data_IF_253873978863
#
_entry.id   IF_253873978863
#
_cell.length_a   1.000
_cell.length_b   1.000
_cell.length_c   1.000
_cell.angle_alpha   90.00
_cell.angle_beta   90.00
_cell.angle_gamma   90.00
#
_symmetry.space_group_name_H-M   'P 1'
#
loop_
_entity.id
_entity.type
_entity.pdbx_description
1 polymer ?
#
# COMPACT_ATOMS: atom_id res chain seq x y z
N UNK A 1 -4.32 35.86 -7.73
CA UNK A 1 -5.79 36.22 -7.86
C UNK A 1 -6.43 35.01 -7.04
N UNK A 2 -6.93 35.42 -5.96
CA UNK A 2 -8.07 34.12 -5.35
C UNK A 2 -9.05 33.79 -6.19
N UNK A 3 -10.04 32.89 -5.91
CA UNK A 3 -11.16 32.43 -6.61
C UNK A 3 -12.39 33.89 -6.30
N UNK A 4 -12.05 34.32 -5.08
CA UNK A 4 -12.79 35.09 -4.52
C UNK A 4 -12.70 36.66 -5.28
N UNK A 5 -11.35 36.92 -5.41
CA UNK A 5 -11.05 37.90 -6.51
C UNK A 5 -11.15 37.56 -7.89
N UNK A 6 -11.43 36.05 -8.47
CA UNK A 6 -11.75 36.47 -9.47
C UNK A 6 -13.64 36.57 -9.82
N UNK A 7 -14.14 35.87 -8.93
CA UNK A 7 -15.68 36.41 -8.55
C UNK A 7 -16.33 37.71 -8.25
N UNK A 8 -15.64 38.13 -7.66
CA UNK A 8 -15.21 39.93 -7.54
C UNK A 8 -15.33 40.66 -8.96
N UNK A 9 -14.36 40.02 -9.61
CA UNK A 9 -13.89 40.41 -11.06
C UNK A 9 -15.07 40.57 -12.33
N UNK A 10 -15.38 39.26 -11.61
CA UNK A 10 -16.29 38.66 -12.88
C UNK A 10 -17.83 39.86 -12.98
N UNK A 11 -18.45 39.85 -11.13
CA UNK A 11 -19.24 40.37 -10.56
C UNK A 11 -19.38 42.02 -11.67
N UNK A 12 -18.23 42.65 -10.57
CA UNK A 12 -17.92 43.41 -11.35
C UNK A 12 -18.05 43.99 -13.03
N UNK A 13 -17.18 43.23 -14.16
CA UNK A 13 -17.46 43.50 -15.23
C UNK A 13 -18.89 42.92 -15.97
N UNK A 14 -19.91 42.12 -15.23
CA UNK A 14 -20.96 41.78 -15.57
C UNK A 14 -21.58 43.40 -15.44
N UNK A 15 -21.67 44.12 -13.92
CA UNK A 15 -22.46 45.01 -14.25
C UNK A 15 -21.45 46.19 -14.61
N UNK A 16 -20.54 46.16 -15.24
CA UNK A 16 -20.37 47.44 -15.96
C UNK A 16 -20.50 46.91 -17.32
N UNK A 17 -20.98 45.98 -17.77
CA UNK A 17 -21.15 45.85 -18.88
C UNK A 17 -22.45 46.14 -19.01
N UNK A 18 -23.32 45.74 -18.32
CA UNK A 18 -24.68 46.02 -18.18
C UNK A 18 -24.97 47.64 -18.37
N UNK A 19 -24.31 48.09 -17.18
CA UNK A 19 -24.51 49.50 -17.54
C UNK A 19 -23.80 50.17 -18.50
N UNK A 20 -22.57 49.86 -19.34
CA UNK A 20 -22.08 50.30 -20.53
C UNK A 20 -23.38 49.97 -21.64
N UNK A 21 -24.12 49.06 -21.63
CA UNK A 21 -25.05 48.91 -22.57
C UNK A 21 -26.25 49.89 -22.65
N UNK A 22 -26.88 50.26 -21.39
CA UNK A 22 -27.63 50.59 -20.81
C UNK A 22 -27.16 52.22 -21.57
N UNK A 23 -26.15 52.71 -21.41
CA UNK A 23 -25.82 54.28 -21.90
C UNK A 23 -25.19 53.87 -23.43
N UNK A 24 -25.40 52.88 -23.90
CA UNK A 24 -25.31 52.76 -25.53
C UNK A 24 -23.62 53.08 -25.53
N UNK A 25 -22.80 52.89 -24.51
CA UNK A 25 -21.00 52.67 -24.59
C UNK A 25 -20.49 51.35 -25.21
N UNK A 26 -20.77 51.59 -26.66
CA UNK A 26 -19.72 50.34 -27.10
C UNK A 26 -18.86 49.95 -26.53
N UNK A 27 -17.51 50.39 -26.63
CA UNK A 27 -16.29 50.20 -26.28
C UNK A 27 -16.24 49.57 -24.82
N UNK A 28 -17.04 50.10 -23.59
CA UNK A 28 -16.96 49.71 -22.30
C UNK A 28 -17.37 48.25 -22.47
N UNK A 29 -18.80 48.26 -22.67
CA UNK A 29 -19.58 46.98 -23.01
C UNK A 29 -18.48 45.95 -23.53
N UNK A 30 -17.81 45.85 -24.79
CA UNK A 30 -16.90 44.90 -25.31
C UNK A 30 -15.62 44.60 -24.31
N UNK A 31 -15.12 45.79 -23.31
CA UNK A 31 -14.39 45.56 -22.62
C UNK A 31 -14.31 44.86 -21.52
N UNK A 32 -16.02 44.95 -20.87
CA UNK A 32 -16.38 44.38 -19.58
C UNK A 32 -16.48 43.02 -20.23
N UNK A 33 -16.72 42.67 -21.32
CA UNK A 33 -17.21 41.32 -21.98
C UNK A 33 -15.64 40.36 -22.12
N UNK A 34 -14.83 40.84 -22.85
CA UNK A 34 -13.41 40.39 -22.83
C UNK A 34 -12.55 40.54 -21.53
N UNK A 35 -12.92 40.96 -20.40
CA UNK A 35 -12.78 40.66 -18.54
C UNK A 35 -13.67 39.12 -18.17
N UNK A 36 -14.75 39.02 -18.64
CA UNK A 36 -15.47 38.05 -18.40
C UNK A 36 -14.52 36.54 -18.92
N UNK A 37 -14.50 37.12 -20.07
CA UNK A 37 -13.36 35.63 -20.88
C UNK A 37 -12.73 35.54 -20.88
N UNK A 38 -11.77 36.81 -19.97
CA UNK A 38 -10.48 36.30 -19.90
C UNK A 38 -10.26 35.99 -17.97
N UNK A 39 -11.33 35.84 -17.33
CA UNK A 39 -11.85 35.25 -16.01
C UNK A 39 -12.31 33.59 -16.36
N UNK A 40 -12.97 33.59 -17.14
CA UNK A 40 -13.34 31.78 -17.41
C UNK A 40 -12.04 31.11 -17.83
N UNK A 41 -11.43 31.94 -18.72
CA UNK A 41 -9.89 31.35 -19.45
C UNK A 41 -8.75 30.82 -18.21
N UNK A 42 -8.90 32.10 -17.00
CA UNK A 42 -7.79 31.72 -16.02
C UNK A 42 -8.37 30.73 -15.00
N UNK A 43 -9.49 30.42 -15.06
CA UNK A 43 -10.53 29.79 -14.18
C UNK A 43 -9.95 28.17 -14.64
N UNK A 44 -10.19 28.32 -15.83
CA UNK A 44 -9.71 27.06 -17.03
C UNK A 44 -8.49 25.93 -16.40
N UNK A 45 -7.61 27.35 -16.68
CA UNK A 45 -6.13 27.17 -16.58
C UNK A 45 -5.79 26.87 -15.10
N UNK A 46 -6.15 27.41 -13.89
CA UNK A 46 -6.01 26.89 -12.85
C UNK A 46 -6.72 25.41 -12.88
N UNK A 47 -7.83 25.04 -12.97
CA UNK A 47 -8.28 23.80 -12.63
C UNK A 47 -7.36 22.44 -13.40
N UNK A 48 -6.86 22.52 -14.59
CA UNK A 48 -6.02 21.95 -14.99
C UNK A 48 -4.97 21.99 -14.32
N UNK A 49 -4.56 22.80 -14.20
CA UNK A 49 -3.21 22.78 -13.79
C UNK A 49 -3.23 22.23 -11.96
N UNK A 50 -4.47 22.76 -10.95
CA UNK A 50 -4.82 21.50 -10.65
C UNK A 50 -4.92 19.97 -10.29
N UNK A 51 -5.06 19.83 -11.10
CA UNK A 51 -5.91 18.20 -12.01
C UNK A 51 -4.16 17.59 -12.14
N UNK A 52 -3.51 18.60 -13.06
CA UNK A 52 -1.98 18.05 -13.18
C UNK A 52 -1.21 18.10 -12.32
N UNK A 53 -1.29 18.96 -11.22
CA UNK A 53 -0.55 18.72 -9.73
C UNK A 53 -1.36 17.73 -8.92
N UNK A 54 -2.44 16.99 -8.88
CA UNK A 54 -2.93 15.27 -8.24
C UNK A 54 -2.32 14.50 -9.16
N UNK A 55 -2.44 14.65 -10.27
CA UNK A 55 -1.68 13.65 -11.23
C UNK A 55 -0.28 13.83 -10.57
N UNK A 56 0.80 14.41 -10.84
CA UNK A 56 1.97 14.32 -10.35
C UNK A 56 2.15 14.03 -8.77
N UNK A 57 1.33 14.17 -8.15
CA UNK A 57 1.26 13.68 -6.81
C UNK A 57 1.13 12.11 -7.17
N UNK A 58 0.28 11.47 -7.56
CA UNK A 58 -0.01 10.49 -8.05
C UNK A 58 0.79 9.37 -8.29
N UNK A 59 1.76 9.84 -9.48
CA UNK A 59 2.93 9.29 -10.00
C UNK A 59 3.89 9.29 -9.44
N UNK A 60 4.35 10.31 -8.08
CA UNK A 60 5.80 10.38 -7.24
C UNK A 60 4.88 9.32 -6.20
N UNK A 61 3.67 9.00 -5.81
CA UNK A 61 3.37 7.46 -5.18
C UNK A 61 4.22 6.59 -5.94
N UNK A 62 3.16 5.90 -7.13
CA UNK A 62 3.38 4.94 -8.02
C UNK A 62 4.92 4.90 -7.51
N UNK A 63 5.91 6.05 -8.09
CA UNK A 63 7.19 5.97 -8.27
C UNK A 63 7.88 5.21 -6.87
N UNK A 64 7.71 5.77 -5.78
CA UNK A 64 7.93 5.71 -4.69
C UNK A 64 8.36 3.56 -4.18
N UNK A 65 6.69 3.61 -4.51
CA UNK A 65 6.44 1.90 -4.51
C UNK A 65 7.10 1.15 -5.49
N UNK A 66 7.00 1.33 -6.75
CA UNK A 66 8.09 1.06 -8.07
C UNK A 66 9.44 1.03 -7.34
N UNK A 67 9.98 1.70 -6.50
CA UNK A 67 11.27 1.27 -5.84
C UNK A 67 11.67 0.79 -4.96
N UNK A 68 10.53 0.86 -3.91
CA UNK A 68 10.41 0.08 -3.07
C UNK A 68 10.63 -1.22 -3.46
N UNK A 69 9.77 -1.98 -4.27
CA UNK A 69 10.04 -3.27 -5.14
C UNK A 69 11.04 -3.89 -5.74
N UNK A 70 11.46 -2.78 -6.37
CA UNK A 70 12.73 -3.31 -6.89
C UNK A 70 13.40 -3.54 -6.34
N UNK A 71 13.88 -2.87 -4.99
CA UNK A 71 14.79 -3.01 -3.67
C UNK A 71 14.71 -4.01 -3.01
N UNK A 72 13.37 -4.35 -2.98
CA UNK A 72 13.29 -5.75 -2.42
C UNK A 72 13.17 -7.01 -3.42
N UNK A 73 13.13 -6.97 -4.43
CA UNK A 73 13.47 -7.70 -5.85
C UNK A 73 14.64 -8.29 -5.86
N UNK A 74 15.88 -7.11 -6.08
CA UNK A 74 17.31 -7.26 -5.85
C UNK A 74 17.58 -7.78 -4.42
N UNK A 75 17.12 -8.15 -3.57
CA UNK A 75 17.54 -8.50 -2.64
C UNK A 75 17.05 -10.38 -2.55
N UNK A 76 15.89 -10.39 -2.66
CA UNK A 76 15.65 -11.78 -3.56
C UNK A 76 16.52 -12.73 -4.08
N UNK A 77 16.99 -11.79 -4.96
CA UNK A 77 17.77 -12.43 -6.22
C UNK A 77 19.26 -12.06 -5.65
N UNK A 78 19.92 -11.61 -4.57
CA UNK A 78 20.71 -11.87 -4.02
C UNK A 78 20.58 -13.31 -3.09
N UNK A 79 19.69 -12.99 -2.56
CA UNK A 79 19.51 -14.46 -1.64
C UNK A 79 19.34 -15.89 -2.78
N UNK A 80 18.53 -15.62 -3.45
CA UNK A 80 18.55 -16.92 -4.49
C UNK A 80 19.77 -17.12 -4.98
N UNK A 81 20.68 -16.60 -5.62
CA UNK A 81 22.14 -16.56 -5.80
C UNK A 81 22.80 -17.33 -4.47
N UNK A 82 22.43 -17.08 -3.31
CA UNK A 82 23.14 -17.77 -1.93
C UNK A 82 22.79 -19.36 -1.84
N UNK A 83 21.31 -19.14 -1.88
CA UNK A 83 20.69 -20.43 -2.06
C UNK A 83 21.10 -21.79 -2.94
N UNK A 84 21.57 -20.84 -4.32
CA UNK A 84 22.11 -21.69 -5.33
C UNK A 84 23.92 -22.19 -5.29
N UNK A 85 24.56 -21.56 -3.82
CA UNK A 85 25.67 -21.68 -3.98
C UNK A 85 26.11 -22.95 -2.92
N UNK A 86 26.73 -23.91 -3.74
CA UNK A 86 26.82 -25.29 -2.78
C UNK A 86 27.96 -24.88 -1.34
N UNK A 87 28.34 -23.66 -1.17
CA UNK A 87 29.43 -23.06 -0.12
C UNK A 87 28.21 -22.86 0.94
N UNK A 88 27.08 -22.59 0.55
CA UNK A 88 25.85 -22.51 1.28
C UNK A 88 25.51 -23.56 2.27
N UNK A 89 25.27 -24.59 1.50
CA UNK A 89 24.79 -25.84 1.99
C UNK A 89 25.84 -26.39 2.49
N UNK A 90 27.37 -26.43 2.35
CA UNK A 90 28.31 -27.37 2.72
C UNK A 90 28.76 -26.86 4.21
N UNK A 91 28.06 -25.30 4.57
CA UNK A 91 28.27 -24.70 5.59
C UNK A 91 27.18 -25.14 7.16
N UNK A 92 25.92 -26.20 6.73
CA UNK A 92 25.35 -26.41 7.07
C UNK A 92 25.53 -27.96 7.65
N UNK A 93 26.29 -28.83 7.05
CA UNK A 93 26.30 -30.07 6.45
C UNK A 93 26.71 -30.85 8.14
N UNK A 94 27.11 -30.19 9.18
CA UNK A 94 27.03 -30.80 10.57
C UNK A 94 25.38 -30.68 11.21
N UNK A 95 24.44 -30.38 10.78
CA UNK A 95 23.29 -30.32 11.16
C UNK A 95 22.73 -31.65 9.92
N UNK A 96 23.11 -32.27 8.91
CA UNK A 96 22.60 -32.56 7.73
C UNK A 96 23.41 -34.24 8.46
N UNK A 97 24.65 -33.94 9.42
CA UNK A 97 25.45 -35.38 10.06
C UNK A 97 24.75 -35.52 10.91
N UNK A 98 24.41 -34.83 12.06
CA UNK A 98 23.55 -35.21 13.02
C UNK A 98 21.89 -35.74 12.76
N UNK A 99 21.39 -35.19 11.92
CA UNK A 99 19.90 -36.16 11.48
C UNK A 99 20.28 -37.19 10.80
N UNK A 100 20.83 -37.34 9.67
CA UNK A 100 21.35 -38.48 8.98
C UNK A 100 21.36 -39.68 10.36
N UNK A 101 22.60 -39.59 11.36
CA UNK A 101 22.86 -40.56 12.54
C UNK A 101 21.65 -40.38 13.32
N UNK A 102 20.82 -39.41 13.67
CA UNK A 102 19.57 -39.47 14.57
C UNK A 102 19.12 -40.43 13.63
N UNK A 103 18.71 -40.52 12.31
CA UNK A 103 17.80 -41.23 11.68
C UNK A 103 18.23 -42.75 11.50
N UNK A 104 19.14 -43.22 11.44
CA UNK A 104 19.81 -44.26 11.70
C UNK A 104 19.89 -44.95 12.76
N UNK A 105 20.08 -44.82 13.32
CA UNK A 105 19.94 -44.85 15.04
C UNK A 105 18.54 -45.43 15.60
N UNK A 106 17.47 -44.59 14.57
CA UNK A 106 16.27 -45.31 15.07
C UNK A 106 15.97 -45.82 13.37
N UNK A 107 16.51 -46.98 13.35
CA UNK A 107 16.39 -47.77 12.18
C UNK A 107 15.92 -47.48 11.10
N UNK A 108 16.49 -46.02 10.37
CA UNK A 108 16.16 -45.72 9.04
C UNK A 108 16.70 -46.79 8.08
N UNK A 109 16.61 -46.93 6.99
CA UNK A 109 17.12 -46.96 5.77
C UNK A 109 18.39 -45.96 5.58
N UNK A 110 19.44 -46.70 4.78
CA UNK A 110 20.47 -45.58 4.07
C UNK A 110 20.11 -43.90 3.55
N UNK A 111 19.20 -44.58 2.35
CA UNK A 111 18.03 -43.55 1.99
C UNK A 111 17.72 -42.79 2.88
N UNK A 112 16.59 -43.05 3.78
CA UNK A 112 15.86 -42.59 4.29
C UNK A 112 17.18 -41.44 5.52
N UNK A 113 17.75 -42.10 5.95
CA UNK A 113 18.62 -40.95 6.23
C UNK A 113 20.14 -40.43 6.28
N UNK A 114 20.33 -40.16 4.80
CA UNK A 114 20.46 -38.86 3.92
C UNK A 114 19.34 -38.02 3.37
N UNK A 115 18.05 -38.56 3.25
CA UNK A 115 16.97 -37.36 3.25
C UNK A 115 17.13 -36.81 4.16
N UNK A 116 16.91 -37.13 5.92
CA UNK A 116 16.65 -36.57 6.89
C UNK A 116 18.10 -35.21 7.08
N UNK A 117 19.16 -36.21 6.73
CA UNK A 117 20.43 -35.24 6.56
C UNK A 117 20.11 -34.10 5.55
N UNK A 118 19.74 -34.04 4.64
CA UNK A 118 19.45 -33.39 3.66
C UNK A 118 18.10 -32.19 3.72
N UNK A 119 17.00 -32.91 4.57
CA UNK A 119 16.19 -32.18 5.10
C UNK A 119 16.53 -31.15 6.24
N UNK A 120 17.62 -30.99 7.34
CA UNK A 120 18.13 -30.49 8.34
C UNK A 120 18.82 -29.52 7.37
N UNK A 121 19.54 -30.04 6.41
CA UNK A 121 20.06 -28.66 5.89
C UNK A 121 19.16 -27.39 5.26
N UNK A 122 18.02 -28.06 4.30
CA UNK A 122 17.40 -27.30 3.93
C UNK A 122 16.50 -26.09 4.87
N UNK A 123 16.37 -27.03 6.08
CA UNK A 123 15.49 -25.73 7.04
C UNK A 123 16.30 -25.25 7.99
N UNK A 124 17.45 -25.47 7.58
CA UNK A 124 18.46 -24.45 8.62
C UNK A 124 18.86 -23.41 7.47
N UNK A 125 18.88 -23.06 6.62
CA UNK A 125 19.27 -22.36 5.51
C UNK A 125 18.10 -21.03 5.64
N UNK A 126 18.61 -19.97 6.13
CA UNK A 126 17.30 -18.79 5.59
C UNK A 126 16.95 -17.76 5.03
N UNK A 127 16.06 -17.60 4.59
CA UNK A 127 15.54 -16.96 3.91
C UNK A 127 15.04 -15.30 3.94
N UNK A 128 15.85 -14.21 4.55
CA UNK A 128 15.31 -13.19 5.66
C UNK A 128 14.41 -12.03 4.58
N UNK A 129 15.07 -12.11 2.73
CA UNK A 129 14.33 -11.25 2.03
C UNK A 129 12.77 -11.64 1.87
N UNK A 130 12.82 -12.92 1.78
CA UNK A 130 11.04 -13.72 0.88
C UNK A 130 10.60 -13.26 2.47
N UNK A 131 11.17 -14.15 3.73
CA UNK A 131 10.53 -13.61 4.80
C UNK A 131 10.12 -12.55 5.09
N UNK A 132 10.72 -11.10 4.91
CA UNK A 132 10.48 -9.76 4.86
C UNK A 132 9.35 -9.61 4.30
N UNK A 133 9.49 -9.40 2.84
CA UNK A 133 8.48 -9.64 2.00
C UNK A 133 6.78 -10.51 2.42
N UNK A 134 7.07 -11.28 2.94
CA UNK A 134 5.78 -12.46 3.61
C UNK A 134 5.08 -11.52 4.61
N UNK A 135 6.13 -10.65 5.62
CA UNK A 135 5.63 -10.05 6.93
C UNK A 135 5.36 -8.84 6.58
N UNK A 136 5.64 -8.17 5.31
CA UNK A 136 5.12 -7.09 4.33
C UNK A 136 4.01 -7.35 3.64
N UNK A 137 3.65 -8.47 3.17
CA UNK A 137 2.32 -8.48 2.34
C UNK A 137 1.31 -9.02 3.53
N UNK A 138 1.64 -9.75 4.64
CA UNK A 138 0.67 -10.15 5.79
C UNK A 138 0.26 -8.22 6.41
N UNK A 139 1.08 -7.78 6.84
CA UNK A 139 0.59 -6.16 7.70
C UNK A 139 -0.38 -5.72 6.39
N UNK A 140 0.10 -5.77 5.10
CA UNK A 140 -0.96 -5.16 4.00
C UNK A 140 -2.18 -5.63 4.09
N UNK A 141 -2.19 -6.98 4.29
CA UNK A 141 -3.75 -7.84 3.90
C UNK A 141 -4.42 -7.46 5.68
N UNK A 142 -3.78 -7.61 6.53
CA UNK A 142 -4.44 -7.34 7.81
C UNK A 142 -4.93 -5.60 7.81
N UNK A 143 -4.14 -4.72 7.14
CA UNK A 143 -4.62 -3.19 7.18
C UNK A 143 -5.96 -3.53 6.38
N UNK A 144 -5.59 -3.67 5.18
CA UNK A 144 -6.93 -3.82 4.11
C UNK A 144 -8.04 -4.06 4.86
N UNK A 145 -8.06 -5.53 5.51
CA UNK A 145 -9.24 -6.25 5.90
C UNK A 145 -9.67 -5.13 7.08
N UNK A 146 -8.84 -4.55 7.97
CA UNK A 146 -9.36 -3.65 9.25
C UNK A 146 -9.97 -2.47 8.62
N UNK A 147 -9.34 -1.53 7.31
CA UNK A 147 -10.23 -0.46 6.47
C UNK A 147 -11.45 -1.24 5.98
N UNK A 148 -11.76 -2.60 5.75
CA UNK A 148 -13.19 -2.95 4.70
C UNK A 148 -14.13 -3.34 6.07
N UNK A 149 -13.64 -3.86 7.17
CA UNK A 149 -14.06 -3.94 8.16
C UNK A 149 -14.79 -2.65 8.82
N UNK A 150 -14.53 -2.19 8.98
CA UNK A 150 -14.52 -0.47 9.70
C UNK A 150 -15.19 0.48 8.36
N UNK A 151 -15.35 0.51 7.27
CA UNK A 151 -16.48 0.73 6.64
C UNK A 151 -17.47 0.01 6.47
N UNK A 152 -18.24 -1.20 7.22
CA UNK A 152 -19.00 -1.61 7.68
C UNK A 152 -19.90 -0.31 8.25
N UNK A 153 -19.26 -0.10 9.21
CA UNK A 153 -20.31 0.97 10.08
C UNK A 153 -21.00 2.26 9.37
N UNK A 154 -20.25 2.96 8.29
CA UNK A 154 -21.01 4.01 7.75
C UNK A 154 -21.97 3.72 6.79
N UNK A 155 -22.35 2.58 6.60
CA UNK A 155 -22.81 2.31 5.53
C UNK A 155 -24.57 1.56 5.95
N UNK A 156 -24.39 0.84 7.36
CA UNK A 156 -25.47 0.31 7.35
C UNK A 156 -25.69 0.75 8.96
N UNK A 157 -25.45 1.34 9.23
CA UNK A 157 -25.60 2.23 10.60
C UNK A 157 -27.33 2.51 11.03
N UNK A 158 -28.19 1.91 11.81
CA UNK A 158 -29.00 2.33 11.94
C UNK A 158 -29.94 1.05 11.36
N UNK A 159 -29.64 0.51 10.31
CA UNK A 159 -30.26 -0.14 10.27
C UNK A 159 -30.63 -1.77 11.40
N UNK A 160 -32.30 -1.97 11.35
CA UNK A 160 -32.42 -3.01 12.38
C UNK A 160 -32.27 -4.39 12.28
N UNK A 161 -31.90 -4.62 10.89
CA UNK A 161 -30.83 -5.83 10.49
C UNK A 161 -29.48 -5.84 10.78
N UNK A 162 -28.60 -4.94 10.41
CA UNK A 162 -27.57 -5.02 11.21
C UNK A 162 -27.40 -4.52 12.66
N UNK A 163 -28.31 -3.83 13.21
CA UNK A 163 -27.83 -3.57 14.70
C UNK A 163 -28.66 -5.01 15.50
N UNK A 164 -28.75 -6.01 15.06
CA UNK A 164 -29.25 -7.35 15.77
C UNK A 164 -28.96 -8.81 15.47
N UNK A 165 -28.37 -8.37 13.58
CA UNK A 165 -27.47 -9.95 13.74
C UNK A 165 -26.20 -9.64 12.48
N UNK A 166 -26.08 -8.65 12.09
CA UNK A 166 -24.92 -7.90 11.70
C UNK A 166 -23.57 -7.60 12.27
N UNK A 167 -24.16 -6.86 13.39
CA UNK A 167 -23.22 -6.01 14.39
C UNK A 167 -21.90 -6.98 14.94
N UNK A 168 -22.85 -8.28 15.58
CA UNK A 168 -22.62 -9.13 16.13
C UNK A 168 -20.50 -9.78 15.62
N UNK A 169 -21.14 -10.40 14.25
CA UNK A 169 -20.25 -10.63 13.26
C UNK A 169 -19.12 -9.86 13.07
N UNK A 170 -19.27 -9.08 12.58
CA UNK A 170 -18.15 -7.59 12.71
C UNK A 170 -17.29 -7.41 13.28
N UNK A 171 -17.81 -7.19 14.93
CA UNK A 171 -16.89 -7.77 16.23
C UNK A 171 -15.67 -8.26 16.03
N UNK A 172 -16.52 -9.49 15.96
CA UNK A 172 -15.78 -11.00 16.16
C UNK A 172 -14.46 -11.16 15.24
N UNK A 173 -15.07 -10.59 13.92
CA UNK A 173 -13.92 -10.43 13.15
C UNK A 173 -13.03 -9.66 13.10
N UNK A 174 -13.29 -8.15 13.42
CA UNK A 174 -12.42 -6.85 14.30
C UNK A 174 -11.60 -7.99 15.01
N UNK A 175 -11.94 -8.40 16.35
CA UNK A 175 -11.48 -9.25 17.46
C UNK A 175 -10.36 -9.90 16.74
N UNK A 176 -10.78 -11.03 15.72
CA UNK A 176 -10.33 -11.97 14.58
C UNK A 176 -8.73 -10.82 14.29
N UNK A 177 -9.03 -9.70 13.41
CA UNK A 177 -7.71 -9.44 12.93
C UNK A 177 -7.47 -8.70 14.31
N UNK A 178 -7.27 -8.45 15.14
CA UNK A 178 -6.32 -7.62 16.07
C UNK A 178 -5.58 -8.53 16.76
N UNK A 179 -6.19 -9.99 16.60
CA UNK A 179 -5.79 -11.30 17.27
C UNK A 179 -4.61 -11.47 16.04
N UNK A 180 -4.74 -11.71 15.11
CA UNK A 180 -3.98 -11.72 13.99
C UNK A 180 -2.96 -10.96 13.97
N UNK A 181 -2.67 -9.99 14.22
CA UNK A 181 -1.88 -8.49 14.63
C UNK A 181 -1.10 -8.83 15.56
N UNK A 182 -1.12 -9.36 16.90
CA UNK A 182 -0.61 -9.73 17.59
C UNK A 182 0.16 -11.30 17.56
N UNK A 183 -0.65 -11.93 17.28
CA UNK A 183 0.56 -13.25 16.60
C UNK A 183 1.48 -13.24 15.72
N UNK A 184 0.95 -12.53 14.61
CA UNK A 184 2.00 -12.07 13.65
C UNK A 184 3.53 -11.16 14.10
N UNK A 185 3.05 -10.49 14.43
CA UNK A 185 3.94 -9.35 15.35
C UNK A 185 5.15 -10.69 16.87
N UNK A 186 4.40 -11.00 17.30
CA UNK A 186 4.67 -12.13 18.12
C UNK A 186 5.79 -13.02 17.38
N UNK A 187 5.64 -13.40 16.33
CA UNK A 187 6.09 -14.55 15.58
C UNK A 187 7.33 -13.71 14.73
N UNK A 188 7.20 -12.64 14.42
CA UNK A 188 8.33 -11.83 14.12
C UNK A 188 9.54 -11.32 15.25
N UNK A 189 9.29 -11.04 16.26
CA UNK A 189 9.88 -10.65 17.28
C UNK A 189 10.37 -12.40 17.52
N UNK A 190 9.93 -13.00 17.86
CA UNK A 190 10.35 -14.22 18.18
C UNK A 190 11.54 -15.24 17.09
N UNK A 191 11.41 -14.91 15.86
CA UNK A 191 12.78 -15.24 15.13
C UNK A 191 13.40 -13.95 14.81
N UNK A 192 13.55 -12.66 15.56
CA UNK A 192 14.72 -11.32 15.11
C UNK A 192 15.31 -12.24 16.92
N UNK A 193 14.40 -12.76 17.62
CA UNK A 193 15.79 -13.28 18.88
C UNK A 193 16.29 -14.64 18.94
N UNK A 194 15.60 -15.70 17.47
CA UNK A 194 16.56 -16.74 17.67
C UNK A 194 17.57 -16.78 16.52
N UNK A 195 17.81 -15.57 16.00
CA UNK A 195 19.46 -15.34 15.29
C UNK A 195 20.26 -14.42 15.90
#
# INVERSE_FOLDING_TARGET
>A
MTDEQMDDLMTLAVNMQREAETDCNRPSAMFAYAVQVAVLEIRETRSKYEELQSQNADLAVQLANAESKCRQLAAVVAENVALKNPDNWLSQSDYGYEASEVATQNGATDDESLRAGMIAIINRIETPATETILAGVRSEVIDWLDTEISAIDPVYRGDPSYEHDAYWMKNEVRDLVESAKKVFSCQQSQREAAQ
#
